data_IF_327023262999
#
_entry.id   IF_327023262999
#
_cell.length_a   1.000
_cell.length_b   1.000
_cell.length_c   1.000
_cell.angle_alpha   90.00
_cell.angle_beta   90.00
_cell.angle_gamma   90.00
#
_symmetry.space_group_name_H-M   'P 1'
#
loop_
_entity.id
_entity.type
_entity.pdbx_description
1 polymer ?
#
# COMPACT_ATOMS: atom_id res chain seq x y z
N UNK A 1 -19.54 -27.71 -20.65
CA UNK A 1 -19.12 -26.71 -21.14
C UNK A 1 -19.30 -25.38 -21.90
N UNK A 2 -20.28 -24.63 -21.56
CA UNK A 2 -20.56 -23.31 -22.73
C UNK A 2 -19.22 -22.50 -22.55
N UNK A 3 -18.85 -22.55 -23.85
CA UNK A 3 -17.86 -21.94 -24.19
C UNK A 3 -18.17 -20.17 -24.79
N UNK A 4 -17.89 -19.08 -23.81
CA UNK A 4 -18.45 -17.75 -23.82
C UNK A 4 -18.46 -17.61 -25.62
N UNK A 5 -18.94 -17.29 -25.96
CA UNK A 5 -18.85 -15.89 -27.48
C UNK A 5 -18.15 -15.07 -27.52
N UNK A 6 -18.43 -14.41 -26.66
CA UNK A 6 -17.78 -12.87 -25.72
C UNK A 6 -16.01 -13.10 -25.63
N UNK A 7 -15.71 -11.88 -26.08
CA UNK A 7 -14.21 -11.71 -24.97
C UNK A 7 -14.14 -10.70 -23.61
N UNK A 8 -14.23 -11.63 -22.69
CA UNK A 8 -13.29 -11.11 -21.66
C UNK A 8 -12.97 -9.98 -21.45
N UNK A 9 -13.66 -8.66 -21.14
CA UNK A 9 -12.49 -7.33 -21.31
C UNK A 9 -11.34 -7.60 -19.79
N UNK A 10 -10.51 -7.25 -20.32
CA UNK A 10 -9.13 -7.13 -19.52
C UNK A 10 -9.59 -6.20 -18.09
N UNK A 11 -10.08 -5.32 -18.84
CA UNK A 11 -10.85 -4.36 -17.65
C UNK A 11 -12.48 -4.28 -17.86
N UNK A 12 -12.71 -4.09 -16.67
CA UNK A 12 -14.27 -4.26 -16.26
C UNK A 12 -14.79 -4.18 -15.11
N UNK A 13 -14.37 -2.79 -14.45
CA UNK A 13 -15.11 -2.03 -13.51
C UNK A 13 -16.51 -2.28 -13.53
N UNK A 14 -16.97 -2.70 -12.48
CA UNK A 14 -18.62 -2.70 -12.08
C UNK A 14 -18.92 -2.26 -10.91
N UNK A 15 -20.03 -1.03 -11.14
CA UNK A 15 -20.33 -0.38 -10.69
C UNK A 15 -21.88 -0.27 -10.04
N UNK A 16 -22.89 -0.21 -9.51
CA UNK A 16 -23.89 -0.07 -9.47
C UNK A 16 -25.07 1.04 -8.41
N UNK A 17 -25.96 1.04 -8.36
CA UNK A 17 -26.63 2.23 -7.04
C UNK A 17 -26.20 2.41 -6.04
N UNK A 18 -25.73 1.53 -5.38
CA UNK A 18 -24.55 1.15 -4.08
C UNK A 18 -23.38 2.22 -4.23
N UNK A 19 -22.61 1.95 -5.38
CA UNK A 19 -21.53 3.13 -5.28
C UNK A 19 -21.84 4.37 -5.39
N UNK A 20 -23.21 4.36 -6.32
CA UNK A 20 -23.97 6.08 -7.23
C UNK A 20 -23.80 6.54 -5.71
N UNK A 21 -25.09 5.72 -4.82
CA UNK A 21 -25.19 6.73 -3.59
C UNK A 21 -24.11 6.80 -2.64
N UNK A 22 -23.53 6.14 -2.28
CA UNK A 22 -22.43 6.38 -1.96
C UNK A 22 -21.41 7.66 -1.87
N UNK A 23 -21.70 7.46 -3.33
CA UNK A 23 -20.93 8.66 -3.64
C UNK A 23 -21.77 10.33 -3.52
N UNK A 24 -22.39 10.26 -3.80
CA UNK A 24 -23.86 11.23 -3.60
C UNK A 24 -24.10 11.17 -2.17
N UNK A 25 -24.07 10.37 -1.32
CA UNK A 25 -23.62 11.02 0.28
C UNK A 25 -22.56 11.76 0.62
N UNK A 26 -21.15 11.66 0.04
CA UNK A 26 -20.30 12.35 -0.02
C UNK A 26 -20.44 13.80 -0.89
N UNK A 27 -20.85 13.84 -1.58
CA UNK A 27 -21.28 15.45 -2.37
C UNK A 27 -21.87 16.01 -1.26
N UNK A 28 -23.44 15.60 -1.34
CA UNK A 28 -23.90 15.85 -0.31
C UNK A 28 -23.85 16.19 1.07
N UNK A 29 -22.82 15.64 1.46
CA UNK A 29 -22.16 16.11 2.67
C UNK A 29 -21.24 17.49 2.82
N UNK A 30 -21.12 17.83 1.68
CA UNK A 30 -20.29 18.99 1.55
C UNK A 30 -18.79 18.92 1.81
N UNK A 31 -17.73 17.31 2.46
CA UNK A 31 -16.95 17.39 3.04
C UNK A 31 -16.28 15.95 2.20
N UNK A 32 -15.26 16.68 1.22
CA UNK A 32 -14.51 15.86 -0.03
C UNK A 32 -13.00 15.47 0.22
N UNK A 33 -13.03 16.19 1.78
CA UNK A 33 -11.25 15.81 2.00
C UNK A 33 -11.06 14.26 2.61
N UNK A 34 -10.65 14.03 3.47
CA UNK A 34 -9.96 12.84 4.03
C UNK A 34 -11.16 13.11 5.13
N UNK A 35 -12.09 12.03 5.60
CA UNK A 35 -13.26 12.09 6.31
C UNK A 35 -13.36 10.67 6.87
N UNK A 36 -15.16 10.52 7.26
CA UNK A 36 -15.07 9.26 8.27
C UNK A 36 -15.47 8.47 6.89
N UNK A 37 -15.71 8.62 5.98
CA UNK A 37 -15.96 7.65 4.56
C UNK A 37 -14.32 6.38 4.67
N UNK A 38 -13.38 7.68 4.31
CA UNK A 38 -11.79 6.96 4.75
C UNK A 38 -11.10 6.39 6.00
N UNK A 39 -11.85 6.27 7.11
CA UNK A 39 -11.67 6.40 8.53
C UNK A 39 -12.78 4.81 8.67
N UNK A 40 -13.68 4.74 7.72
CA UNK A 40 -14.74 3.83 8.26
C UNK A 40 -14.35 2.48 7.11
N UNK A 41 -13.27 2.82 5.83
CA UNK A 41 -12.61 1.83 5.00
C UNK A 41 -11.49 1.23 5.65
N UNK A 42 -10.65 2.33 6.31
CA UNK A 42 -9.47 1.60 6.67
C UNK A 42 -9.57 0.96 7.92
N UNK A 43 -10.79 0.97 8.82
CA UNK A 43 -11.19 0.01 9.91
C UNK A 43 -11.71 -1.19 9.42
N UNK A 44 -12.49 -0.94 8.38
CA UNK A 44 -13.35 -2.48 7.52
C UNK A 44 -11.78 -3.33 7.14
N UNK A 45 -11.33 -2.98 6.46
CA UNK A 45 -10.52 -3.43 5.67
C UNK A 45 -9.46 -3.87 6.00
N UNK A 46 -9.02 -2.99 7.59
CA UNK A 46 -7.76 -3.63 8.38
C UNK A 46 -8.50 -5.16 8.66
N UNK A 47 -9.56 -5.24 9.50
CA UNK A 47 -10.73 -6.49 9.90
C UNK A 47 -10.70 -7.46 9.27
N UNK A 48 -10.81 -7.08 7.90
CA UNK A 48 -11.17 -7.93 6.69
C UNK A 48 -9.56 -8.58 6.15
N UNK A 49 -8.17 -7.99 6.05
CA UNK A 49 -7.33 -8.31 6.28
C UNK A 49 -6.79 -9.15 7.09
N UNK A 50 -7.33 -8.95 8.84
CA UNK A 50 -6.41 -9.84 9.73
C UNK A 50 -5.41 -8.76 10.08
N UNK A 51 -5.34 -7.48 9.96
CA UNK A 51 -4.15 -6.64 10.39
C UNK A 51 -4.44 -5.44 11.36
N UNK A 52 -3.79 -5.19 12.30
CA UNK A 52 -4.65 -4.41 13.41
C UNK A 52 -4.62 -2.50 12.77
N UNK A 53 -3.56 -2.20 11.45
CA UNK A 53 -3.97 -1.00 11.08
C UNK A 53 -3.98 -0.80 9.89
N UNK A 54 -4.70 0.09 9.65
CA UNK A 54 -4.61 0.29 7.83
C UNK A 54 -4.28 1.44 7.76
N UNK A 55 -4.05 2.09 6.58
CA UNK A 55 -4.05 3.84 6.54
C UNK A 55 -4.35 3.46 4.88
N UNK A 56 -5.18 4.32 4.24
CA UNK A 56 -5.54 4.57 2.82
C UNK A 56 -5.06 5.68 2.51
N UNK A 57 -4.14 5.07 0.88
CA UNK A 57 -3.29 6.28 0.10
C UNK A 57 -3.81 5.91 -1.13
N UNK A 58 -3.43 7.12 -2.29
CA UNK A 58 -3.75 7.85 -3.49
C UNK A 58 -3.62 6.40 -4.06
N UNK A 59 -2.52 5.43 -4.29
CA UNK A 59 -2.49 4.46 -5.26
C UNK A 59 -1.24 3.17 -3.77
N UNK A 60 -1.27 2.25 -4.44
CA UNK A 60 -0.36 0.83 -3.72
C UNK A 60 1.31 1.55 -4.06
N UNK A 61 1.53 2.26 -5.20
CA UNK A 61 2.70 2.75 -5.12
C UNK A 61 3.19 3.96 -4.46
N UNK A 62 2.03 4.90 -3.77
CA UNK A 62 2.22 6.04 -2.96
C UNK A 62 2.37 5.00 -1.34
N UNK A 63 1.94 4.20 -1.54
CA UNK A 63 1.93 3.42 -0.42
C UNK A 63 3.55 2.54 -0.22
N UNK A 64 3.97 1.77 -0.87
CA UNK A 64 5.70 1.77 -1.03
C UNK A 64 6.25 2.69 -0.79
N UNK A 65 6.39 3.41 -1.68
CA UNK A 65 7.24 4.72 -1.26
C UNK A 65 7.01 5.79 0.00
N UNK A 66 6.45 5.80 0.30
CA UNK A 66 5.72 6.13 2.19
C UNK A 66 6.19 5.31 3.23
N UNK A 67 6.66 3.97 2.79
CA UNK A 67 6.83 2.49 3.76
C UNK A 67 8.38 2.77 3.74
N UNK A 68 9.32 3.12 2.17
CA UNK A 68 10.57 2.85 2.29
C UNK A 68 10.83 4.44 2.72
N UNK A 69 10.16 5.51 2.42
CA UNK A 69 10.58 6.89 3.60
C UNK A 69 10.29 7.14 4.85
N UNK A 70 9.34 6.11 5.66
CA UNK A 70 9.27 5.69 6.58
C UNK A 70 10.35 5.20 7.50
N UNK A 71 11.02 4.24 6.82
CA UNK A 71 12.21 3.16 7.18
C UNK A 71 13.21 4.06 7.66
N UNK A 72 13.50 5.24 6.96
CA UNK A 72 14.70 6.65 6.97
C UNK A 72 16.03 5.55 6.80
N UNK A 73 16.39 4.55 5.67
CA UNK A 73 17.11 3.79 5.51
C UNK A 73 18.07 4.72 4.16
N UNK A 74 19.77 4.16 4.53
CA UNK A 74 20.64 4.96 3.23
C UNK A 74 20.80 4.16 2.76
N UNK A 75 21.52 3.60 1.19
CA UNK A 75 22.26 3.53 0.53
C UNK A 75 22.02 1.57 0.98
N UNK A 76 20.89 1.26 0.76
CA UNK A 76 20.76 -0.09 0.66
C UNK A 76 20.46 -0.36 -0.80
N UNK A 77 20.34 -1.53 -0.41
CA UNK A 77 19.93 -2.63 -2.04
C UNK A 77 18.79 -3.44 -1.45
N UNK A 78 17.91 -3.03 -2.61
CA UNK A 78 16.38 -3.49 -2.05
C UNK A 78 16.11 -4.75 -3.05
N UNK A 79 15.36 -5.79 -2.86
CA UNK A 79 15.53 -7.16 -4.07
C UNK A 79 14.04 -7.16 -4.21
N UNK A 80 13.89 -6.88 -5.27
CA UNK A 80 12.73 -7.37 -6.05
C UNK A 80 12.11 -8.65 -6.98
N UNK A 81 11.37 -8.98 -7.68
CA UNK A 81 10.81 -9.54 -8.74
C UNK A 81 11.35 -9.22 -10.06
N UNK A 82 11.92 -10.05 -11.09
CA UNK A 82 11.35 -9.40 -12.69
C UNK A 82 10.45 -9.49 -13.15
N UNK A 83 9.52 -10.40 -12.93
CA UNK A 83 8.18 -10.29 -13.20
C UNK A 83 7.38 -9.60 -11.71
N UNK A 84 6.49 -7.81 -12.69
CA UNK A 84 5.94 -7.03 -11.84
C UNK A 84 5.67 -5.97 -12.43
N UNK A 85 4.41 -5.08 -12.07
CA UNK A 85 4.37 -3.91 -12.09
C UNK A 85 5.88 -3.09 -12.33
N UNK A 86 6.40 -2.34 -12.88
CA UNK A 86 7.15 -1.19 -13.13
C UNK A 86 7.65 -0.67 -11.76
N UNK A 87 6.89 0.10 -10.89
CA UNK A 87 6.64 0.65 -9.66
C UNK A 87 7.41 0.16 -8.58
N UNK A 88 7.07 -1.29 -8.97
CA UNK A 88 8.54 -2.34 -7.83
C UNK A 88 9.44 -2.07 -8.30
N UNK A 89 10.15 -1.79 -9.14
CA UNK A 89 11.85 -1.11 -9.58
C UNK A 89 11.84 -0.14 -9.74
N UNK A 90 10.84 0.84 -10.07
CA UNK A 90 11.24 2.08 -9.78
C UNK A 90 11.28 3.12 -8.21
N UNK A 91 10.19 2.55 -7.28
CA UNK A 91 10.20 2.89 -5.90
C UNK A 91 11.39 3.28 -5.01
N UNK A 92 12.10 1.97 -5.24
CA UNK A 92 14.03 1.78 -4.46
C UNK A 92 14.31 3.32 -5.05
N UNK A 93 14.51 3.45 -6.47
CA UNK A 93 15.18 4.41 -7.08
C UNK A 93 14.98 5.67 -6.49
N UNK A 94 13.31 5.51 -6.65
CA UNK A 94 12.68 7.39 -5.84
C UNK A 94 13.45 7.37 -4.75
N UNK A 95 13.60 6.63 -3.91
CA UNK A 95 13.90 6.52 -2.34
C UNK A 95 15.86 6.78 -2.73
N UNK A 96 16.90 6.58 -3.24
CA UNK A 96 18.33 6.81 -3.93
C UNK A 96 18.43 5.45 -3.54
N UNK A 97 17.53 4.17 -3.15
CA UNK A 97 18.28 2.55 -3.16
C UNK A 97 18.61 2.41 -4.31
N UNK A 98 19.29 1.01 -3.94
CA UNK A 98 19.39 0.04 -5.51
C UNK A 98 18.40 -0.94 -5.74
N UNK A 99 17.68 -0.58 -6.94
CA UNK A 99 17.09 -2.31 -7.22
C UNK A 99 17.54 -3.36 -7.89
N UNK A 100 17.55 -4.17 -6.77
CA UNK A 100 18.09 -5.64 -7.05
C UNK A 100 16.80 -6.25 -7.60
N UNK A 101 16.58 -7.04 -8.95
CA UNK A 101 16.13 -7.52 -9.58
C UNK A 101 16.63 -8.94 -9.49
N UNK A 102 15.68 -10.06 -9.24
CA UNK A 102 16.09 -11.21 -9.08
C UNK A 102 14.74 -12.07 -9.71
N UNK A 103 15.10 -13.51 -10.26
CA UNK A 103 14.30 -14.33 -10.88
C UNK A 103 13.41 -14.55 -10.06
N UNK A 104 12.01 -14.97 -11.25
CA UNK A 104 10.83 -16.01 -10.54
C UNK A 104 10.44 -17.74 -10.51
N UNK A 105 9.75 -17.79 -9.68
CA UNK A 105 9.23 -19.35 -9.72
C UNK A 105 8.83 -19.31 -11.34
N UNK A 106 9.08 -20.22 -12.10
CA UNK A 106 8.11 -20.41 -13.25
C UNK A 106 6.51 -21.12 -13.27
N UNK A 107 6.11 -21.74 -12.58
CA UNK A 107 5.31 -21.87 -12.22
C UNK A 107 3.96 -21.10 -11.27
N UNK A 108 4.88 -20.24 -10.11
CA UNK A 108 3.68 -19.05 -9.28
C UNK A 108 4.01 -17.67 -9.88
N UNK A 109 4.98 -17.44 -11.09
CA UNK A 109 5.63 -16.09 -11.39
C UNK A 109 6.06 -15.18 -10.01
N UNK A 110 5.96 -15.74 -8.87
CA UNK A 110 6.42 -15.68 -7.34
C UNK A 110 7.59 -15.15 -7.50
N UNK A 111 8.99 -14.40 -7.16
CA UNK A 111 9.79 -13.95 -6.18
C UNK A 111 10.45 -15.48 -5.78
N UNK A 112 12.11 -15.96 -6.59
CA UNK A 112 12.34 -17.35 -6.46
C UNK A 112 13.45 -17.18 -5.13
N UNK A 113 12.93 -17.75 -4.08
CA UNK A 113 13.80 -17.99 -2.41
C UNK A 113 15.04 -18.29 -2.81
N UNK A 114 15.06 -19.16 -4.24
CA UNK A 114 16.83 -19.42 -4.28
C UNK A 114 17.80 -18.35 -5.16
N UNK A 115 16.97 -17.55 -5.92
CA UNK A 115 17.64 -16.04 -6.52
C UNK A 115 17.80 -14.87 -5.55
N UNK A 116 16.96 -15.24 -4.73
CA UNK A 116 17.00 -14.43 -3.12
C UNK A 116 18.38 -14.70 -2.75
N UNK A 117 18.80 -15.46 -2.44
CA UNK A 117 19.90 -16.29 -1.64
C UNK A 117 20.86 -15.71 -2.19
N UNK A 118 20.85 -16.47 -3.59
CA UNK A 118 22.11 -15.76 -5.07
C UNK A 118 22.45 -14.71 -4.47
N UNK A 119 21.60 -13.66 -4.74
CA UNK A 119 21.97 -12.49 -5.42
C UNK A 119 21.92 -11.20 -4.18
N UNK A 120 20.81 -11.63 -2.86
CA UNK A 120 20.88 -10.71 -1.63
C UNK A 120 22.80 -10.20 -1.74
N UNK A 121 22.94 -8.68 -1.17
CA UNK A 121 23.93 -8.25 -1.29
C UNK A 121 23.60 -8.36 0.68
N UNK A 122 25.11 -7.74 1.17
CA UNK A 122 25.24 -7.63 2.58
C UNK A 122 24.76 -6.52 3.11
N UNK A 123 24.17 -5.25 2.26
CA UNK A 123 23.40 -4.20 2.58
C UNK A 123 21.70 -4.36 2.21
N UNK A 124 21.30 -5.81 1.96
CA UNK A 124 19.95 -5.60 1.07
C UNK A 124 19.15 -6.00 2.20
N UNK A 125 18.60 -4.95 3.38
CA UNK A 125 17.92 -5.18 4.01
C UNK A 125 16.29 -4.46 3.71
N UNK A 126 15.91 -4.36 2.12
CA UNK A 126 14.60 -4.76 2.30
C UNK A 126 14.29 -5.83 1.35
N UNK A 127 13.07 -6.29 0.70
CA UNK A 127 12.57 -7.29 -0.41
C UNK A 127 11.20 -7.05 -0.41
N UNK A 128 10.77 -6.62 -1.30
CA UNK A 128 9.22 -6.11 -2.25
C UNK A 128 9.16 -8.01 -2.52
N UNK A 129 8.02 -8.81 -2.19
CA UNK A 129 7.20 -9.74 -2.61
C UNK A 129 5.93 -9.23 -3.20
N UNK A 130 5.66 -10.09 -4.46
CA UNK A 130 4.74 -9.61 -5.23
C UNK A 130 3.61 -10.87 -5.50
N UNK A 131 2.53 -10.85 -4.90
CA UNK A 131 1.57 -11.46 -5.44
C UNK A 131 0.73 -11.72 -6.40
N UNK A 132 1.98 -12.19 -7.77
CA UNK A 132 1.91 -12.12 -9.10
C UNK A 132 0.11 -12.54 -9.30
N UNK A 133 -0.60 -11.97 -9.96
CA UNK A 133 -1.70 -12.70 -10.16
C UNK A 133 -2.99 -13.25 -9.29
N UNK A 134 -2.55 -12.76 -7.97
CA UNK A 134 -3.10 -13.38 -6.55
C UNK A 134 -2.98 -14.27 -6.30
N UNK A 135 -1.43 -14.88 -6.88
CA UNK A 135 -0.72 -16.14 -6.23
C UNK A 135 0.03 -15.90 -4.93
N UNK A 136 -0.12 -16.11 -3.43
CA UNK A 136 0.89 -15.85 -2.38
C UNK A 136 2.26 -16.11 -2.41
N UNK A 137 2.92 -15.27 -2.23
CA UNK A 137 4.36 -15.87 -2.27
C UNK A 137 4.71 -16.77 -1.26
N UNK A 138 5.50 -17.76 -1.47
CA UNK A 138 5.99 -18.73 -0.41
C UNK A 138 7.16 -18.13 0.34
N UNK A 139 6.53 -17.22 1.93
CA UNK A 139 7.12 -16.66 2.56
C UNK A 139 7.83 -17.35 3.97
N UNK A 140 7.35 -18.60 4.04
CA UNK A 140 8.48 -19.44 4.89
C UNK A 140 9.65 -19.65 4.29
N UNK A 141 9.97 -19.74 2.80
CA UNK A 141 10.98 -19.80 2.28
C UNK A 141 11.86 -18.90 2.16
N UNK A 142 11.03 -17.89 1.68
CA UNK A 142 11.53 -16.55 1.82
C UNK A 142 12.21 -16.25 3.58
N UNK A 143 11.62 -16.40 4.02
CA UNK A 143 12.30 -16.01 5.83
C UNK A 143 13.28 -17.06 6.16
N UNK A 144 13.54 -18.28 4.79
CA UNK A 144 14.78 -19.17 5.50
C UNK A 144 15.95 -18.47 4.93
N UNK A 145 16.10 -17.55 3.97
CA UNK A 145 16.67 -16.75 3.28
C UNK A 145 17.31 -15.61 3.31
N UNK A 146 16.16 -14.77 3.83
CA UNK A 146 16.12 -13.65 3.94
C UNK A 146 15.73 -12.97 5.24
N UNK A 147 16.07 -12.06 6.12
CA UNK A 147 15.93 -11.66 7.70
C UNK A 147 16.05 -10.26 7.68
N UNK A 148 15.49 -9.64 6.41
CA UNK A 148 15.38 -7.92 6.45
C UNK A 148 13.33 -7.95 6.24
N UNK A 149 13.30 -6.37 6.30
CA UNK A 149 12.37 -6.09 6.10
C UNK A 149 11.89 -6.19 4.95
N UNK A 150 10.28 -7.30 4.89
CA UNK A 150 9.43 -7.74 3.61
C UNK A 150 8.88 -6.50 3.70
N UNK A 151 8.48 -6.28 2.34
CA UNK A 151 7.07 -5.86 1.82
C UNK A 151 6.44 -6.72 0.58
N UNK A 152 4.98 -6.66 1.51
CA UNK A 152 4.16 -7.15 0.54
C UNK A 152 3.64 -6.51 -0.18
N UNK A 153 3.38 -7.08 -1.85
CA UNK A 153 2.39 -6.05 -2.47
C UNK A 153 1.40 -7.39 -3.17
N UNK A 154 0.19 -6.66 -2.58
CA UNK A 154 -0.86 -7.82 -2.92
C UNK A 154 -1.86 -6.65 -3.30
N UNK A 155 -1.01 -6.05 -4.50
CA UNK A 155 -1.75 -5.35 -5.41
C UNK A 155 -2.74 -6.28 -6.22
N UNK A 156 -2.73 -7.37 -6.84
CA UNK A 156 -3.19 -8.50 -7.47
C UNK A 156 -4.12 -9.32 -6.11
N UNK A 157 -4.07 -9.32 -4.89
CA UNK A 157 -4.28 -10.55 -3.78
C UNK A 157 -5.82 -10.01 -3.10
N UNK A 158 -6.72 -8.92 -3.39
CA UNK A 158 -7.34 -8.67 -2.38
C UNK A 158 -8.83 -9.93 -2.82
N UNK A 159 -9.07 -10.52 -1.18
CA UNK A 159 -9.81 -11.60 -1.37
C UNK A 159 -8.87 -12.99 -1.61
N UNK A 160 -7.57 -12.55 -1.77
CA UNK A 160 -6.79 -13.87 -1.47
C UNK A 160 -6.93 -14.85 -0.02
N UNK A 161 -7.07 -15.46 0.04
CA UNK A 161 -6.88 -16.33 1.57
C UNK A 161 -5.36 -16.39 2.32
N UNK A 162 -4.69 -15.61 2.97
CA UNK A 162 -3.86 -15.27 3.69
C UNK A 162 -2.95 -14.05 2.93
N UNK A 163 -3.04 -13.34 2.29
CA UNK A 163 -2.95 -12.67 1.29
C UNK A 163 -2.47 -11.35 2.50
N UNK A 164 -1.48 -10.67 2.35
CA UNK A 164 -1.07 -9.51 3.45
C UNK A 164 -0.68 -10.17 4.72
N UNK A 165 -0.44 -11.26 4.52
CA UNK A 165 0.29 -12.05 6.10
C UNK A 165 1.78 -12.59 6.18
N UNK A 166 2.03 -12.41 5.04
CA UNK A 166 3.88 -12.87 4.55
C UNK A 166 4.81 -11.78 5.03
N UNK A 167 4.55 -10.95 5.07
CA UNK A 167 5.22 -9.38 5.04
C UNK A 167 5.36 -8.67 6.47
N UNK A 168 6.40 -7.77 6.57
CA UNK A 168 5.74 -7.00 7.74
C UNK A 168 4.67 -5.96 7.37
N UNK A 169 4.80 -5.57 6.29
CA UNK A 169 4.12 -4.79 6.21
C UNK A 169 3.51 -5.45 4.11
N UNK A 170 2.22 -4.72 4.03
CA UNK A 170 0.94 -5.28 3.35
C UNK A 170 0.64 -3.97 2.42
N UNK A 171 1.12 -4.14 0.99
CA UNK A 171 0.29 -3.16 0.44
C UNK A 171 -0.92 -2.82 -1.02
N UNK A 172 -1.86 -2.87 -1.22
CA UNK A 172 -3.09 -2.83 -1.78
C UNK A 172 -3.21 -1.94 -2.34
N UNK A 173 -4.05 -2.14 -3.84
CA UNK A 173 -3.98 -1.29 -5.07
C UNK A 173 -5.79 -1.28 -5.13
N UNK A 174 -6.71 -0.20 -5.39
CA UNK A 174 -7.77 0.06 -5.92
C UNK A 174 -8.11 0.31 -6.88
N UNK A 175 -7.20 0.40 -7.70
CA UNK A 175 -6.95 1.12 -9.53
C UNK A 175 -7.88 0.60 -9.99
N UNK A 176 -8.70 0.93 -11.13
CA UNK A 176 -9.82 0.60 -11.72
C UNK A 176 -9.79 -0.80 -12.27
N UNK A 177 -8.13 -1.37 -12.82
CA UNK A 177 -8.12 -2.96 -13.55
C UNK A 177 -8.33 -4.07 -12.07
N UNK A 178 -8.49 -3.70 -10.52
CA UNK A 178 -8.07 -4.58 -9.49
C UNK A 178 -9.19 -5.24 -8.83
N UNK A 179 -9.08 -6.32 -8.28
CA UNK A 179 -10.29 -7.03 -7.77
C UNK A 179 -11.58 -6.28 -7.47
N UNK A 180 -10.81 -5.29 -6.29
CA UNK A 180 -11.73 -4.14 -5.43
C UNK A 180 -11.54 -2.97 -6.38
N UNK A 181 -12.11 -2.16 -7.28
CA UNK A 181 -11.50 -1.13 -7.72
C UNK A 181 -12.65 0.22 -6.62
N UNK A 182 -11.74 1.02 -6.80
CA UNK A 182 -12.39 2.33 -6.69
C UNK A 182 -12.30 3.78 -7.92
N UNK A 183 -11.41 3.47 -8.44
CA UNK A 183 -10.69 4.13 -9.14
C UNK A 183 -9.43 4.63 -9.99
N UNK A 184 -9.00 4.91 -8.67
CA UNK A 184 -7.57 4.64 -8.18
C UNK A 184 -7.65 5.25 -6.56
N UNK A 185 -6.41 4.32 -5.97
CA UNK A 185 -5.85 4.21 -4.56
C UNK A 185 -5.35 3.11 -4.24
N UNK A 186 -5.08 3.04 -2.82
CA UNK A 186 -4.40 1.78 -2.10
C UNK A 186 -4.37 1.90 -0.80
N UNK A 187 -4.04 0.76 -0.03
CA UNK A 187 -3.99 0.98 1.40
C UNK A 187 -2.18 0.16 1.81
N UNK A 188 -2.22 0.97 3.22
CA UNK A 188 -1.01 -0.05 3.64
C UNK A 188 -1.56 -0.15 5.08
N UNK A 189 -1.21 -2.04 5.10
CA UNK A 189 -1.96 -2.24 6.68
C UNK A 189 -0.34 -3.27 7.37
N UNK A 190 -0.47 -3.07 8.52
CA UNK A 190 0.34 -3.76 9.15
C UNK A 190 -0.43 -3.88 10.64
N UNK A 191 0.57 -4.38 11.24
CA UNK A 191 0.68 -4.46 13.06
C UNK A 191 1.50 -3.79 13.84
N UNK A 192 2.77 -3.01 12.84
CA UNK A 192 2.84 -2.15 13.14
C UNK A 192 2.57 -0.95 13.31
N UNK A 193 2.07 -0.54 14.53
CA UNK A 193 1.71 0.91 14.90
C UNK A 193 2.69 2.34 14.47
N UNK A 194 3.36 2.03 14.27
CA UNK A 194 4.79 3.16 14.18
C UNK A 194 4.63 3.47 13.02
N UNK A 195 5.08 2.45 12.48
CA UNK A 195 5.06 2.35 10.69
C UNK A 195 3.89 3.11 10.39
N UNK A 196 2.68 3.13 10.35
CA UNK A 196 1.35 3.36 10.37
C UNK A 196 1.33 4.42 10.37
N UNK A 197 1.40 5.28 11.72
CA UNK A 197 1.13 6.49 12.14
C UNK A 197 2.40 7.30 11.28
N UNK A 198 3.57 6.75 11.51
CA UNK A 198 4.50 7.54 10.67
C UNK A 198 4.26 7.58 9.40
N UNK A 199 3.81 6.85 8.34
CA UNK A 199 3.27 6.52 7.19
C UNK A 199 1.90 7.97 6.89
N UNK A 200 1.24 7.95 7.73
CA UNK A 200 -0.33 8.63 8.18
C UNK A 200 0.46 9.94 7.94
N UNK A 201 1.29 10.46 9.02
CA UNK A 201 1.94 11.84 8.96
C UNK A 201 2.57 12.07 7.59
N UNK A 202 2.93 11.54 7.20
CA UNK A 202 3.97 11.94 5.67
C UNK A 202 2.58 11.96 4.26
N UNK A 203 1.36 11.12 4.85
CA UNK A 203 0.37 11.90 3.83
C UNK A 203 -0.14 13.01 3.14
N UNK A 204 0.21 13.94 4.41
CA UNK A 204 0.33 15.11 4.83
C UNK A 204 0.83 16.24 5.15
N UNK A 205 2.20 16.24 4.21
CA UNK A 205 3.03 17.08 4.17
C UNK A 205 3.75 17.38 5.65
N UNK A 206 3.89 15.95 6.30
CA UNK A 206 4.48 15.80 8.06
C UNK A 206 3.91 16.44 9.01
N UNK A 207 2.15 16.92 8.96
CA UNK A 207 1.79 17.75 9.88
C UNK A 207 0.84 16.35 10.68
N UNK A 208 1.17 16.45 11.87
CA UNK A 208 1.26 15.68 12.98
C UNK A 208 -0.26 15.08 12.81
N UNK A 209 -0.52 14.15 13.13
CA UNK A 209 -1.98 13.18 12.93
C UNK A 209 -2.80 13.75 14.26
N UNK A 210 -2.05 14.56 15.26
CA UNK A 210 -3.27 15.08 16.52
C UNK A 210 -3.75 16.44 16.04
N UNK A 211 -2.82 16.83 15.17
CA UNK A 211 -3.59 18.34 14.89
C UNK A 211 -4.96 18.17 14.35
N UNK A 212 -5.39 19.47 14.80
CA UNK A 212 -7.34 19.53 14.00
C UNK A 212 -7.50 20.88 13.50
N UNK A 213 -7.90 20.80 12.53
CA UNK A 213 -8.70 22.02 12.17
C UNK A 213 -9.50 23.37 12.72
N UNK A 214 -10.35 22.34 13.73
CA UNK A 214 -11.72 23.24 14.68
C UNK A 214 -10.90 23.45 15.99
N UNK A 215 -9.88 23.12 16.60
CA UNK A 215 -9.27 23.11 18.04
C UNK A 215 -7.66 23.89 17.93
N UNK A 216 -7.53 24.97 17.98
CA UNK A 216 -6.89 25.62 18.83
C UNK A 216 -5.76 25.06 19.71
N UNK A 217 -4.69 25.37 19.81
CA UNK A 217 -4.46 24.88 21.09
C UNK A 217 -4.91 25.88 21.95
N UNK A 218 -5.31 25.46 23.51
CA UNK A 218 -5.92 26.28 24.51
C UNK A 218 -7.12 26.51 24.25
N UNK A 219 -8.44 25.84 23.28
CA UNK A 219 -9.52 26.31 23.21
C UNK A 219 -9.60 27.56 22.71
N UNK A 220 -8.96 28.31 21.78
CA UNK A 220 -8.62 29.55 21.39
C UNK A 220 -9.17 29.22 19.91
N UNK A 221 -9.89 29.75 19.12
CA UNK A 221 -10.14 29.37 17.40
C UNK A 221 -8.66 29.80 17.22
N UNK A 222 -7.78 28.88 16.94
CA UNK A 222 -6.54 28.77 15.52
C UNK A 222 -6.74 29.00 14.18
N UNK A 223 -6.15 29.97 13.99
CA UNK A 223 -5.88 29.55 12.30
C UNK A 223 -5.92 28.52 11.60
N UNK A 224 -6.45 28.50 10.54
CA UNK A 224 -6.94 26.96 10.09
C UNK A 224 -5.82 26.71 9.61
N UNK A 225 -5.04 27.02 9.48
CA UNK A 225 -3.32 27.02 8.84
C UNK A 225 -2.38 27.15 9.85
N UNK A 226 -2.69 27.44 10.88
CA UNK A 226 -1.10 27.24 11.68
C UNK A 226 -1.16 25.99 12.71
N UNK A 227 -0.11 25.14 11.96
CA UNK A 227 0.06 23.84 12.50
C UNK A 227 1.66 23.72 12.28
N UNK A 228 2.39 22.72 12.78
CA UNK A 228 3.74 22.50 13.11
C UNK A 228 4.11 21.18 12.01
N UNK A 229 5.21 21.10 11.55
CA UNK A 229 5.50 20.25 10.50
C UNK A 229 6.62 19.50 10.90
N UNK A 230 6.79 18.49 11.81
CA UNK A 230 7.65 18.08 12.24
C UNK A 230 8.69 17.28 11.30
N UNK A 231 8.25 16.75 10.29
CA UNK A 231 9.19 15.90 9.10
C UNK A 231 8.00 15.74 7.52
N UNK A 232 9.01 15.81 6.50
CA UNK A 232 9.21 15.98 5.27
C UNK A 232 7.98 15.10 4.72
N UNK A 233 6.90 15.68 4.35
CA UNK A 233 5.61 14.88 3.94
C UNK A 233 5.04 14.91 2.38
N UNK A 234 4.00 14.37 1.91
CA UNK A 234 4.10 14.19 0.75
C UNK A 234 2.10 14.70 0.75
N UNK A 235 1.22 14.63 -0.24
CA UNK A 235 0.57 14.82 -0.72
C UNK A 235 0.05 13.56 -1.05
N UNK A 236 -0.43 12.57 -0.23
CA UNK A 236 -0.68 10.63 -0.52
C UNK A 236 -1.84 10.51 0.16
N UNK A 237 -2.88 11.14 0.83
CA UNK A 237 -3.80 10.85 1.34
C UNK A 237 -5.20 10.52 0.36
N UNK A 238 -5.60 9.11 1.10
CA UNK A 238 -6.94 8.91 0.04
C UNK A 238 -8.24 10.15 0.29
N UNK A 239 -9.07 10.60 -0.07
CA UNK A 239 -10.68 11.45 -0.11
C UNK A 239 -11.36 10.77 -0.28
N UNK A 240 -12.60 11.35 0.90
CA UNK A 240 -14.23 9.89 0.96
C UNK A 240 -14.52 9.85 -0.59
#
# INVERSE_FOLDING_TARGET
MKIRSDMLPVLGPKGGKEEINAVAEVIESGWWGKGPKVEEFESKFSEMVGHKYALAVTSASHGQDLIMKAMDLKGIDVISPAISFIATAMIPLWNGFTSNIVDVKRDTLCIDPYDIEKFKKSNSEVLIAVNEAGVPCDFDSIRKVFNGFIIEDTAHSCYTEGAGQGGDVAVWSFQAVKTMPCGDGGMITSNDRQLIEKCREMTWFGVSSTWSRTKGESGKPGYAWDYEVDLIGYKYYMID
#
